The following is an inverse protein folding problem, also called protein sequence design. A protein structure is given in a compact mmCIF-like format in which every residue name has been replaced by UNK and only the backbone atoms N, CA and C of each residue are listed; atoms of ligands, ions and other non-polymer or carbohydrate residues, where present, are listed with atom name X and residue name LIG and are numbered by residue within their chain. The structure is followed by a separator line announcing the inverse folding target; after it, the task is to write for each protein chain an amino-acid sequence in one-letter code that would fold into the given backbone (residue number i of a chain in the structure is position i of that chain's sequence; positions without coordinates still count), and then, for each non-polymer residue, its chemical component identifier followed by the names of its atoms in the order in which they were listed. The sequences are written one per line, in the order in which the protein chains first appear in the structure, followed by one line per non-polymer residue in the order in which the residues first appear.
data_IF_594272034293
#
_entry.id   IF_594272034293
#
_cell.length_a   1.000
_cell.length_b   1.000
_cell.length_c   1.000
_cell.angle_alpha   90.00
_cell.angle_beta   90.00
_cell.angle_gamma   90.00
#
_symmetry.space_group_name_H-M   'P 1'
#
loop_
_entity.id
_entity.type
_entity.pdbx_description
1 polymer ?
#
# COMPACT_ATOMS: atom_id res chain seq x y z
N UNK A 1 28.47 12.81 4.56
CA UNK A 1 27.12 11.98 4.20
C UNK A 1 26.12 13.28 3.28
N UNK A 2 24.97 14.32 3.28
CA UNK A 2 23.86 14.77 2.16
C UNK A 2 24.74 15.61 1.75
N UNK A 3 26.51 15.98 1.15
CA UNK A 3 26.65 16.21 -0.23
C UNK A 3 27.26 15.33 -1.09
N UNK A 4 27.39 13.90 -0.56
CA UNK A 4 27.36 12.94 -1.47
C UNK A 4 25.68 12.38 -1.19
N UNK A 5 24.94 12.23 -1.15
CA UNK A 5 23.32 12.18 -0.84
C UNK A 5 23.03 13.00 -2.55
N UNK A 6 23.23 14.52 -2.32
CA UNK A 6 23.30 15.19 -3.18
C UNK A 6 23.76 15.02 -4.79
N UNK A 7 25.04 15.02 -4.43
CA UNK A 7 25.78 14.37 -5.44
C UNK A 7 25.11 13.42 -6.73
N UNK A 8 24.97 12.03 -5.56
CA UNK A 8 24.54 11.32 -6.25
C UNK A 8 23.38 11.55 -6.89
N UNK A 9 22.08 11.98 -6.68
CA UNK A 9 21.33 12.88 -7.10
C UNK A 9 21.23 13.19 -8.51
N UNK A 10 22.48 14.25 -8.50
CA UNK A 10 22.88 15.15 -9.80
C UNK A 10 22.96 14.19 -11.16
N UNK A 11 24.07 13.20 -10.21
CA UNK A 11 24.84 11.90 -11.09
C UNK A 11 23.54 10.93 -11.62
N UNK A 12 22.43 10.96 -11.32
CA UNK A 12 21.88 9.67 -11.50
C UNK A 12 20.37 10.23 -12.08
N UNK A 13 20.27 11.99 -11.90
CA UNK A 13 18.61 12.75 -12.21
C UNK A 13 17.43 12.37 -12.99
N UNK A 14 17.98 11.66 -14.13
CA UNK A 14 17.63 11.09 -15.08
C UNK A 14 16.33 9.15 -14.25
N UNK A 15 17.18 9.17 -13.20
CA UNK A 15 16.21 7.98 -12.30
C UNK A 15 15.09 8.29 -11.77
N UNK A 16 14.52 7.19 -11.51
CA UNK A 16 14.04 6.95 -10.75
C UNK A 16 13.36 6.77 -9.51
N UNK A 17 13.20 7.88 -8.64
CA UNK A 17 13.10 7.71 -7.23
C UNK A 17 12.15 6.81 -5.84
N UNK A 18 12.24 5.50 -6.02
CA UNK A 18 10.92 4.57 -5.55
C UNK A 18 11.34 5.05 -3.63
N UNK A 19 9.78 5.89 -3.43
CA UNK A 19 10.40 6.47 -2.20
C UNK A 19 8.94 5.83 -0.96
N UNK A 20 8.91 6.19 -0.20
CA UNK A 20 7.69 5.81 1.12
C UNK A 20 7.16 6.98 1.67
N UNK A 21 6.22 7.55 1.74
CA UNK A 21 5.62 9.05 1.95
C UNK A 21 6.49 10.06 2.39
N UNK A 22 7.57 10.19 1.53
CA UNK A 22 8.48 11.22 1.65
C UNK A 22 8.05 12.62 1.23
N UNK A 23 7.08 12.66 1.48
CA UNK A 23 6.42 14.22 0.78
C UNK A 23 6.08 15.20 1.87
N UNK A 24 6.53 15.07 2.76
CA UNK A 24 6.46 16.22 4.40
C UNK A 24 7.10 17.04 4.33
N UNK A 25 7.48 17.85 4.84
CA UNK A 25 7.85 19.39 4.87
C UNK A 25 9.02 18.64 6.27
N UNK A 26 8.40 18.62 7.12
CA UNK A 26 8.92 17.58 8.39
C UNK A 26 9.83 16.54 8.09
N UNK A 27 9.70 16.23 7.22
CA UNK A 27 9.93 14.72 6.87
C UNK A 27 10.35 14.44 5.60
N UNK A 28 11.33 13.65 4.89
CA UNK A 28 11.27 13.58 3.87
C UNK A 28 12.64 14.37 2.30
N UNK A 29 12.19 14.75 1.20
CA UNK A 29 13.27 15.52 0.94
C UNK A 29 13.13 16.90 0.45
N UNK A 30 12.00 17.69 1.06
CA UNK A 30 11.85 18.94 1.66
C UNK A 30 12.73 19.03 2.63
N UNK A 31 12.76 18.50 3.66
CA UNK A 31 13.35 18.41 4.62
C UNK A 31 15.15 18.08 4.85
N UNK A 32 15.13 17.27 4.10
CA UNK A 32 17.07 17.11 3.68
C UNK A 32 17.45 18.00 3.05
N UNK A 33 16.29 18.67 2.11
CA UNK A 33 17.14 19.99 1.20
C UNK A 33 17.61 21.12 1.98
N UNK A 34 16.34 21.56 2.63
CA UNK A 34 16.60 22.34 4.40
C UNK A 34 17.63 22.03 4.77
N UNK A 35 17.75 21.14 5.46
CA UNK A 35 18.90 20.98 6.16
C UNK A 35 20.32 20.71 5.35
N UNK A 36 20.32 20.57 4.29
CA UNK A 36 21.80 20.85 3.57
C UNK A 36 21.78 22.11 3.23
N UNK A 37 20.92 22.69 3.15
CA UNK A 37 20.99 24.65 2.74
C UNK A 37 21.31 25.00 4.05
N UNK A 38 21.19 24.53 5.35
CA UNK A 38 21.34 25.05 6.46
C UNK A 38 22.83 25.36 7.10
N UNK A 39 23.44 23.87 6.03
CA UNK A 39 24.77 23.89 6.57
C UNK A 39 25.74 24.25 5.10
N UNK A 40 25.44 25.12 4.85
CA UNK A 40 25.94 25.91 3.55
C UNK A 40 25.67 25.26 2.26
N UNK A 41 24.86 23.99 2.24
CA UNK A 41 25.20 23.27 0.83
C UNK A 41 24.04 23.96 -0.43
N UNK A 42 24.16 23.47 -1.61
CA UNK A 42 23.08 23.57 -2.60
C UNK A 42 22.62 22.23 -2.90
N UNK A 43 21.43 22.08 -2.44
CA UNK A 43 20.57 20.71 -2.86
C UNK A 43 20.57 20.77 -4.30
N UNK A 44 20.67 19.60 -4.86
CA UNK A 44 19.95 18.89 -6.07
C UNK A 44 18.89 18.93 -5.99
N UNK A 45 17.61 19.57 -6.10
CA UNK A 45 16.22 19.32 -6.17
C UNK A 45 15.39 18.45 -7.18
N UNK A 46 15.12 17.37 -7.10
CA UNK A 46 14.64 16.19 -7.55
C UNK A 46 13.29 16.96 -8.00
N UNK A 47 13.29 16.53 -9.51
CA UNK A 47 11.71 16.79 -10.14
C UNK A 47 11.03 15.71 -9.43
N UNK A 48 9.84 16.14 -9.52
CA UNK A 48 8.17 15.56 -8.85
C UNK A 48 8.43 14.20 -10.01
N UNK A 49 8.15 14.49 -11.23
CA UNK A 49 7.88 13.22 -12.02
C UNK A 49 9.04 11.91 -11.72
N UNK A 50 10.36 12.50 -11.16
CA UNK A 50 11.38 11.40 -10.87
C UNK A 50 10.69 10.80 -9.33
N UNK A 51 9.80 11.40 -9.26
CA UNK A 51 9.36 10.88 -7.15
C UNK A 51 8.75 9.87 -7.54
N UNK A 52 8.57 8.50 -7.16
CA UNK A 52 7.73 7.43 -6.95
C UNK A 52 7.21 7.49 -5.32
N UNK A 53 6.52 7.73 -5.32
CA UNK A 53 5.32 7.24 -4.34
C UNK A 53 4.58 5.68 -3.87
N UNK A 54 5.31 4.61 -3.51
CA UNK A 54 5.01 3.32 -3.13
C UNK A 54 3.87 3.41 -2.28
N UNK A 55 3.88 4.14 -1.07
CA UNK A 55 2.44 3.67 -0.75
C UNK A 55 1.63 4.54 -1.18
N UNK A 56 1.46 5.38 -1.96
CA UNK A 56 0.24 5.88 -2.30
C UNK A 56 0.04 5.31 -3.75
N UNK A 57 0.89 4.48 -4.22
CA UNK A 57 0.29 3.59 -5.34
C UNK A 57 -0.20 2.21 -5.19
N UNK A 58 0.12 2.00 -3.76
CA UNK A 58 -0.55 1.06 -3.19
C UNK A 58 -2.02 1.42 -2.71
N UNK A 59 -2.18 2.65 -2.60
CA UNK A 59 -4.07 3.30 -2.30
C UNK A 59 -4.67 3.28 -3.71
N UNK A 60 -3.34 3.76 -4.77
CA UNK A 60 -4.47 3.41 -6.35
C UNK A 60 -4.56 2.51 -6.55
N UNK A 61 -3.93 1.06 -6.49
CA UNK A 61 -4.39 0.04 -6.77
C UNK A 61 -5.18 -0.83 -6.06
N UNK A 62 -5.19 -0.64 -4.58
CA UNK A 62 -6.02 -1.80 -3.86
C UNK A 62 -7.07 -0.91 -3.03
N UNK A 63 -7.09 0.68 -2.76
CA UNK A 63 -7.85 1.21 -2.09
C UNK A 63 -7.56 1.86 -0.30
N UNK A 64 -7.98 2.49 -0.11
CA UNK A 64 -7.80 3.20 1.23
C UNK A 64 -7.33 1.81 2.33
N UNK A 65 -8.24 0.63 2.59
CA UNK A 65 -8.06 -0.30 3.17
C UNK A 65 -7.02 -1.57 2.61
N UNK A 66 -6.01 -1.57 1.87
CA UNK A 66 -4.93 -2.45 1.27
C UNK A 66 -4.35 -2.74 2.58
N UNK A 67 -4.05 -1.58 3.67
CA UNK A 67 -3.36 -2.71 4.77
C UNK A 67 -4.04 -1.27 6.09
N UNK A 68 -4.01 -1.90 7.01
CA UNK A 68 -4.63 -1.28 8.78
C UNK A 68 -3.18 -0.61 8.70
N UNK A 69 -3.67 0.63 9.50
CA UNK A 69 -2.87 1.27 10.43
C UNK A 69 -1.78 0.78 11.55
N UNK A 70 -2.53 -0.31 12.20
CA UNK A 70 -1.89 -0.62 12.95
C UNK A 70 -1.77 -2.66 12.51
N UNK A 71 -0.26 -2.84 12.88
CA UNK A 71 -0.18 -4.14 12.44
C UNK A 71 -0.24 -5.31 12.84
N UNK A 72 -0.45 -6.70 12.83
CA UNK A 72 -0.97 -7.67 13.58
C UNK A 72 -0.03 -7.57 14.88
N UNK A 73 0.66 -7.15 15.08
CA UNK A 73 1.79 -7.37 15.94
C UNK A 73 1.88 -5.72 16.78
N UNK A 74 0.99 -4.88 16.73
CA UNK A 74 1.14 -3.79 17.13
C UNK A 74 1.63 -2.42 16.85
N UNK A 75 2.62 -2.78 16.11
CA UNK A 75 3.63 -1.71 15.63
C UNK A 75 2.79 -0.90 14.23
N UNK A 76 3.12 0.32 14.46
CA UNK A 76 2.08 1.44 13.47
C UNK A 76 2.62 2.47 12.29
N UNK A 77 1.56 2.07 11.74
CA UNK A 77 1.71 2.45 10.20
C UNK A 77 1.76 1.41 9.77
N UNK A 78 1.37 1.85 7.59
CA UNK A 78 0.56 0.89 6.86
C UNK A 78 1.76 0.29 6.61
N UNK A 79 3.18 0.28 6.28
CA UNK A 79 4.45 0.17 6.09
C UNK A 79 4.32 -1.32 7.21
N UNK A 80 4.83 -1.54 8.47
CA UNK A 80 4.40 -2.44 9.11
C UNK A 80 3.67 -3.49 8.91
N UNK A 81 2.04 -2.83 8.93
CA UNK A 81 1.36 -3.84 8.26
C UNK A 81 1.47 -4.20 6.87
N UNK A 82 1.54 -3.77 5.72
CA UNK A 82 2.48 -4.04 4.90
C UNK A 82 3.42 -5.65 5.01
N UNK A 83 4.50 -5.16 5.90
CA UNK A 83 5.67 -6.12 6.22
C UNK A 83 5.35 -7.64 6.76
N UNK A 84 4.26 -7.39 8.18
CA UNK A 84 3.47 -8.29 8.63
C UNK A 84 2.79 -9.43 7.58
N UNK A 85 1.68 -8.55 6.78
CA UNK A 85 0.47 -9.66 6.14
C UNK A 85 1.61 -10.24 4.77
N UNK A 86 2.50 -10.04 4.44
CA UNK A 86 3.36 -10.53 3.28
C UNK A 86 4.83 -11.18 3.96
N UNK A 87 4.98 -11.40 5.28
CA UNK A 87 5.56 -12.07 5.99
C UNK A 87 7.42 -11.61 5.61
N UNK A 88 7.43 -9.90 5.08
CA UNK A 88 8.97 -9.69 4.85
C UNK A 88 9.82 -9.59 6.49
N UNK A 89 11.03 -10.38 6.11
CA UNK A 89 11.85 -10.14 6.89
C UNK A 89 12.11 -8.64 7.35
N UNK A 90 11.99 -8.34 8.24
CA UNK A 90 12.26 -7.10 8.77
C UNK A 90 12.93 -6.69 10.37
N UNK A 91 13.89 -7.85 10.72
CA UNK A 91 14.49 -8.72 11.67
C UNK A 91 15.70 -7.06 11.92
N UNK A 92 16.14 -6.45 11.26
CA UNK A 92 17.37 -5.32 11.48
C UNK A 92 17.04 -4.10 11.15
N UNK A 93 15.60 -3.85 10.55
CA UNK A 93 15.13 -2.21 10.57
C UNK A 93 14.18 -1.59 12.14
N UNK A 94 15.18 -0.90 12.68
CA UNK A 94 15.04 -0.09 13.49
C UNK A 94 14.32 1.17 13.54
N UNK A 95 13.62 0.79 14.37
CA UNK A 95 12.26 2.30 14.86
C UNK A 95 13.18 3.44 15.30
N UNK A 96 12.63 4.98 14.67
CA UNK A 96 13.19 6.32 14.68
C UNK A 96 14.05 5.88 15.98
N UNK A 97 13.23 5.68 17.15
CA UNK A 97 13.80 6.10 18.69
C UNK A 97 15.20 5.15 18.68
N UNK A 98 14.73 3.81 18.21
CA UNK A 98 16.08 3.05 18.40
C UNK A 98 17.42 3.46 17.17
N UNK A 99 16.82 4.15 15.98
CA UNK A 99 17.97 4.51 15.33
C UNK A 99 18.99 6.31 16.22
N UNK A 100 18.29 6.56 16.41
CA UNK A 100 18.23 7.95 17.49
C UNK A 100 19.36 7.49 18.30
N UNK A 101 19.00 6.63 19.49
CA UNK A 101 19.84 6.01 20.60
C UNK A 101 21.01 5.29 19.45
N UNK A 102 20.47 4.32 18.66
CA UNK A 102 22.59 4.08 18.25
C UNK A 102 22.83 4.91 17.65
N UNK A 103 22.67 6.07 17.10
CA UNK A 103 23.63 6.85 16.65
C UNK A 103 24.19 7.68 17.95
N UNK A 104 23.56 8.04 18.89
CA UNK A 104 24.12 9.11 20.33
C UNK A 104 24.86 7.76 20.62
N UNK A 105 25.18 6.32 20.59
CA UNK A 105 25.96 5.04 21.29
C UNK A 105 27.13 4.64 20.24
N UNK A 106 27.14 5.55 18.84
CA UNK A 106 27.70 5.65 17.76
C UNK A 106 27.89 4.15 17.12
N UNK A 107 26.80 3.44 17.21
CA UNK A 107 26.30 1.87 16.76
C UNK A 107 26.63 2.42 15.16
N UNK A 108 27.40 2.78 14.83
CA UNK A 108 26.89 3.04 12.82
C UNK A 108 26.62 1.97 12.08
N UNK A 109 27.54 1.06 12.62
CA UNK A 109 27.34 -0.08 11.60
C UNK A 109 25.75 -0.77 11.82
N UNK A 110 24.84 -0.61 12.92
CA UNK A 110 23.97 -1.22 12.83
C UNK A 110 22.97 0.05 12.47
N UNK A 111 23.19 1.06 12.10
CA UNK A 111 22.59 2.22 11.56
C UNK A 111 22.45 1.95 10.12
N UNK A 112 23.66 1.62 9.30
CA UNK A 112 23.70 1.38 8.41
C UNK A 112 23.24 -0.12 7.85
N UNK A 113 23.05 -0.98 8.81
CA UNK A 113 22.24 -2.50 8.43
C UNK A 113 21.00 -2.37 8.26
N UNK A 114 20.42 -1.32 9.50
CA UNK A 114 19.23 -0.82 9.32
C UNK A 114 18.82 -0.08 8.04
N UNK A 115 19.57 0.78 7.28
CA UNK A 115 19.38 1.29 6.24
C UNK A 115 19.08 0.72 4.96
N UNK A 116 20.25 -0.41 5.16
CA UNK A 116 19.94 -1.16 3.92
C UNK A 116 18.66 -2.50 4.41
N UNK A 117 18.46 -2.96 5.31
CA UNK A 117 16.67 -3.60 5.81
C UNK A 117 15.97 -2.85 5.04
N UNK A 118 15.69 -1.67 5.61
CA UNK A 118 14.54 -0.88 4.89
C UNK A 118 15.06 -0.84 3.39
N UNK A 119 15.96 -0.65 2.62
CA UNK A 119 15.78 -0.44 1.35
C UNK A 119 14.80 -1.98 0.74
N UNK A 120 16.05 -2.84 0.99
CA UNK A 120 15.20 -3.89 0.92
C UNK A 120 14.03 -4.26 1.44
N UNK A 121 13.30 -4.07 1.84
CA UNK A 121 12.18 -4.15 2.75
C UNK A 121 11.21 -3.24 1.13
N UNK A 122 11.40 -1.98 1.06
CA UNK A 122 11.00 -1.44 0.00
C UNK A 122 10.55 -2.56 -1.73
N UNK A 123 12.20 -2.39 -1.73
CA UNK A 123 12.42 -3.33 -3.34
C UNK A 123 11.27 -4.02 -2.99
N UNK A 124 11.67 -5.76 -2.16
CA UNK A 124 10.67 -6.31 -1.78
C UNK A 124 8.78 -6.20 -1.91
N UNK A 125 8.47 -5.13 -1.25
CA UNK A 125 7.29 -4.56 -1.50
C UNK A 125 6.83 -4.38 -3.20
N UNK A 126 7.74 -3.46 -3.82
CA UNK A 126 7.73 -3.56 -5.35
C UNK A 126 7.78 -4.35 -5.89
N UNK A 127 8.60 -5.30 -5.73
CA UNK A 127 8.74 -6.64 -6.53
C UNK A 127 7.30 -7.25 -6.78
N UNK A 128 7.19 -7.37 -5.53
CA UNK A 128 5.81 -8.26 -5.27
C UNK A 128 4.49 -7.49 -5.61
N UNK A 129 4.11 -6.38 -5.78
CA UNK A 129 3.10 -4.84 -6.16
C UNK A 129 3.47 -5.55 -8.18
N UNK A 130 4.36 -5.43 -8.41
CA UNK A 130 4.67 -5.54 -9.53
C UNK A 130 4.45 -7.07 -10.26
N UNK A 131 4.59 -7.88 -9.59
CA UNK A 131 4.41 -9.46 -9.70
C UNK A 131 3.17 -9.71 -9.45
N UNK A 132 2.10 -8.72 -8.67
CA UNK A 132 0.82 -8.98 -8.74
C UNK A 132 0.74 -9.81 -7.05
N UNK A 133 1.80 -10.57 -6.64
CA UNK A 133 1.97 -11.30 -5.85
C UNK A 133 1.54 -10.65 -3.86
N UNK A 134 1.74 -9.40 -3.91
CA UNK A 134 1.01 -8.47 -2.56
C UNK A 134 0.25 -9.37 -2.59
N UNK A 135 0.16 -9.92 -0.69
CA UNK A 135 -0.99 -9.55 -0.09
C UNK A 135 -1.05 -8.45 0.57
N UNK A 136 -2.99 -7.86 0.41
CA UNK A 136 -3.16 -6.73 1.16
C UNK A 136 -4.72 -7.00 1.66
N UNK A 137 -5.19 -6.45 2.69
CA UNK A 137 -6.53 -6.24 3.67
C UNK A 137 -8.06 -5.89 2.60
N UNK A 138 -7.38 -5.29 1.08
CA UNK A 138 -8.48 -4.92 0.47
C UNK A 138 -9.37 -5.79 -0.41
N UNK A 139 -10.86 -5.51 -0.03
CA UNK A 139 -11.89 -6.14 -0.76
C UNK A 139 -12.25 -6.30 -2.26
N UNK A 140 -12.72 -7.03 -3.06
CA UNK A 140 -12.66 -7.19 -4.19
C UNK A 140 -13.71 -5.89 -4.39
N UNK A 141 -14.63 -5.45 -4.33
CA UNK A 141 -15.17 -3.69 -3.89
C UNK A 141 -14.06 -2.08 -3.77
N UNK A 142 -13.24 -3.08 -3.14
CA UNK A 142 -12.10 -1.87 -2.90
C UNK A 142 -10.70 -1.52 -4.42
N UNK A 143 -10.79 -2.88 -4.80
CA UNK A 143 -9.76 -2.82 -5.99
C UNK A 143 -10.45 -2.06 -6.97
N UNK A 144 -11.83 -3.04 -7.55
CA UNK A 144 -12.43 -2.27 -9.04
C UNK A 144 -13.89 -1.58 -8.68
N UNK A 145 -14.23 -0.98 -7.34
CA UNK A 145 -15.45 -0.30 -7.48
C UNK A 145 -16.55 -1.78 -7.73
N UNK A 146 -17.91 -0.84 -7.37
CA UNK A 146 -19.38 -1.47 -7.64
C UNK A 146 -19.50 0.08 -8.61
N UNK A 147 -19.87 -1.12 -9.78
CA UNK A 147 -20.22 -0.24 -10.97
C UNK A 147 -21.95 -0.88 -11.12
N UNK A 148 -22.64 -0.09 -10.22
CA UNK A 148 -24.37 -0.44 -11.03
C UNK A 148 -24.64 -0.46 -12.10
N UNK A 149 -24.07 0.11 -13.18
CA UNK A 149 -24.09 0.42 -14.69
C UNK A 149 -22.97 -0.62 -15.20
N UNK A 150 -22.06 -1.32 -15.34
CA UNK A 150 -21.14 -2.12 -15.73
C UNK A 150 -22.19 -3.72 -15.13
N UNK A 151 -22.99 -4.05 -13.91
CA UNK A 151 -23.62 -4.86 -13.90
C UNK A 151 -25.03 -5.26 -14.50
N UNK A 152 -25.13 -3.88 -14.98
CA UNK A 152 -26.38 -3.79 -15.52
C UNK A 152 -26.21 -3.93 -17.41
N UNK A 153 -25.16 -3.54 -17.80
CA UNK A 153 -24.22 -3.60 -19.03
C UNK A 153 -23.67 -5.20 -19.56
N UNK A 154 -23.14 -5.80 -18.05
CA UNK A 154 -22.56 -7.25 -18.22
C UNK A 154 -24.14 -7.81 -18.21
N UNK A 155 -24.98 -8.13 -17.75
CA UNK A 155 -26.34 -8.49 -17.74
C UNK A 155 -27.29 -8.55 -19.26
N UNK A 156 -27.12 -7.01 -19.65
CA UNK A 156 -27.81 -6.82 -21.38
C UNK A 156 -27.18 -7.81 -22.08
N UNK A 157 -25.63 -7.64 -21.67
CA UNK A 157 -24.63 -8.23 -22.70
C UNK A 157 -24.35 -9.93 -22.76
N UNK A 158 -24.79 -10.91 -21.73
CA UNK A 158 -24.55 -12.25 -21.21
C UNK A 158 -25.59 -12.69 -20.97
N UNK A 159 -26.77 -13.66 -21.62
CA UNK A 159 -27.74 -14.41 -20.99
C UNK A 159 -27.22 -15.10 -19.81
N UNK A 160 -26.18 -15.64 -19.59
CA UNK A 160 -25.87 -16.37 -18.52
C UNK A 160 -25.99 -15.68 -17.47
N UNK A 161 -24.96 -14.37 -17.04
CA UNK A 161 -25.32 -13.51 -16.37
C UNK A 161 -26.71 -13.28 -15.55
N UNK A 162 -28.07 -13.37 -16.99
CA UNK A 162 -29.26 -12.75 -16.34
C UNK A 162 -29.81 -14.02 -15.76
N UNK A 163 -29.48 -15.40 -16.35
CA UNK A 163 -29.80 -16.68 -15.84
C UNK A 163 -29.39 -16.35 -14.39
N UNK A 164 -28.39 -16.30 -13.90
CA UNK A 164 -27.70 -16.43 -12.54
C UNK A 164 -28.54 -15.34 -11.47
N UNK A 165 -28.60 -14.28 -12.33
CA UNK A 165 -29.25 -13.41 -11.27
C UNK A 165 -30.86 -13.67 -11.02
N UNK A 166 -31.41 -14.04 -12.06
CA UNK A 166 -33.04 -14.26 -12.41
C UNK A 166 -32.92 -15.70 -11.34
N UNK A 167 -32.51 -16.50 -11.01
CA UNK A 167 -32.35 -17.65 -9.91
C UNK A 167 -31.67 -17.29 -9.15
N UNK A 168 -30.91 -16.60 -8.65
CA UNK A 168 -30.69 -15.65 -7.64
C UNK A 168 -31.73 -15.38 -6.70
N UNK A 169 -32.69 -14.38 -7.63
CA UNK A 169 -33.57 -13.65 -7.30
C UNK A 169 -34.78 -14.55 -6.82
N UNK A 170 -35.34 -15.56 -7.33
CA UNK A 170 -35.89 -16.65 -7.76
C UNK A 170 -36.15 -17.60 -6.18
N UNK A 171 -34.89 -17.57 -6.05
CA UNK A 171 -34.42 -18.49 -4.70
C UNK A 171 -34.57 -18.01 -3.34
N UNK A 172 -34.31 -16.25 -3.28
CA UNK A 172 -34.20 -15.24 -2.36
C UNK A 172 -35.93 -15.70 -1.81
N UNK A 173 -36.91 -15.09 -3.08
CA UNK A 173 -38.20 -14.87 -2.98
C UNK A 173 -38.88 -16.10 -2.38
N UNK A 174 -38.31 -18.09 -2.83
CA UNK A 174 -38.69 -18.97 -2.41
C UNK A 174 -38.38 -19.33 -1.17
N UNK A 175 -37.43 -18.04 -0.67
CA UNK A 175 -36.44 -18.58 0.81
C UNK A 175 -37.29 -17.73 1.94
N UNK A 176 -37.79 -16.62 1.36
CA UNK A 176 -38.65 -15.35 2.03
C UNK A 176 -40.10 -15.61 2.36
N UNK A 177 -41.10 -16.19 1.30
CA UNK A 177 -42.00 -16.62 0.92
C UNK A 177 -41.95 -18.18 1.25
N UNK A 178 -41.20 -19.06 1.85
CA UNK A 178 -41.44 -20.27 2.30
C UNK A 178 -42.85 -20.93 3.22
N UNK A 179 -42.62 -19.43 4.14
CA UNK A 179 -44.13 -19.95 5.40
C UNK A 179 -44.95 -19.79 5.14
N UNK A 180 -45.34 -18.38 3.36
CA UNK A 180 -46.27 -18.52 2.89
C UNK A 180 -46.49 -19.47 1.96
N UNK A 181 -46.10 -20.02 1.36
CA UNK A 181 -46.05 -21.36 0.10
C UNK A 181 -45.96 -22.46 1.03
N UNK A 182 -45.56 -22.91 2.21
CA UNK A 182 -46.03 -23.64 2.78
C UNK A 182 -47.64 -23.88 3.26
N UNK A 183 -48.27 -22.58 3.67
CA UNK A 183 -49.31 -22.49 3.95
C UNK A 183 -50.42 -22.87 3.61
N UNK A 184 -50.14 -22.18 2.18
CA UNK A 184 -50.95 -22.23 0.72
C UNK A 184 -51.16 -24.01 0.05
N UNK A 185 -49.77 -24.55 0.49
CA UNK A 185 -49.91 -25.94 0.00
C UNK A 185 -50.29 -27.29 1.12
N UNK A 186 -50.64 -26.81 2.36
CA UNK A 186 -51.47 -27.44 3.14
C UNK A 186 -52.67 -27.41 2.70
N UNK A 187 -53.28 -26.45 2.09
CA UNK A 187 -54.76 -25.98 1.85
C UNK A 187 -55.19 -26.87 0.52
N UNK A 188 -54.76 -27.41 -0.05
CA UNK A 188 -54.51 -28.16 -1.17
C UNK A 188 -54.17 -30.06 -0.87
#
# INVERSE_FOLDING_TARGET
MLKGYFSFLGDHSDSTYIHWNMRDDNYGFSALEHRFRVLGGNPIMLQDNKKFDLARELITLFGKRYAAHTSSKGRKGRLMSVIELNRIADADALQGAEEAAAFVNGEFIKLQQSTLRKVDVLANIFDRTHDKSIKTEASFSDKYGIHPVAILEVARNNPVVLGVIFFAGALGAVVRYKDSISSIMSWF
#
